data_IF_823800137494
#
_entry.id   IF_823800137494
#
_cell.length_a   1.000
_cell.length_b   1.000
_cell.length_c   1.000
_cell.angle_alpha   90.00
_cell.angle_beta   90.00
_cell.angle_gamma   90.00
#
_symmetry.space_group_name_H-M   'P 1'
#
loop_
_entity.id
_entity.type
_entity.pdbx_description
1 polymer ?
#
# COMPACT_ATOMS: atom_id res chain seq x y z
N UNK A 1 60.05 26.46 22.17
CA UNK A 1 60.26 24.77 22.70
C UNK A 1 59.18 24.21 21.58
N UNK A 2 59.01 23.81 20.22
CA UNK A 2 60.07 22.73 19.30
C UNK A 2 60.24 21.53 20.28
N UNK A 3 59.78 20.87 19.51
CA UNK A 3 60.55 19.50 19.23
C UNK A 3 59.94 18.41 18.41
N UNK A 4 60.31 18.30 16.82
CA UNK A 4 59.94 17.39 15.70
C UNK A 4 60.48 15.80 16.09
N UNK A 5 59.82 15.04 15.55
CA UNK A 5 60.35 13.51 14.99
C UNK A 5 59.12 12.87 14.05
N UNK A 6 58.96 12.90 13.06
CA UNK A 6 60.09 12.26 12.11
C UNK A 6 60.38 10.84 11.98
N UNK A 7 59.59 9.77 11.34
CA UNK A 7 60.10 8.48 10.45
C UNK A 7 58.50 8.07 9.74
N UNK A 8 58.70 8.01 8.28
CA UNK A 8 59.11 7.58 7.24
C UNK A 8 59.65 6.15 7.61
N UNK A 9 59.18 5.10 6.70
CA UNK A 9 60.02 4.25 6.24
C UNK A 9 58.83 3.43 4.75
N UNK A 10 59.14 3.91 4.12
CA UNK A 10 59.43 2.64 2.68
C UNK A 10 58.93 1.32 3.16
N UNK A 11 58.27 0.55 2.38
CA UNK A 11 58.79 -0.58 1.63
C UNK A 11 58.24 -0.72 0.50
N UNK A 12 58.65 -0.80 -0.51
CA UNK A 12 58.61 -0.68 -2.12
C UNK A 12 58.23 -2.69 -2.00
N UNK A 13 58.44 -2.97 -3.50
CA UNK A 13 58.74 -4.22 -4.32
C UNK A 13 58.04 -5.65 -4.36
N UNK A 14 57.41 -5.76 -4.88
CA UNK A 14 57.38 -6.95 -5.98
C UNK A 14 55.94 -7.06 -6.61
N UNK A 15 56.08 -6.85 -8.25
CA UNK A 15 57.24 -7.13 -8.97
C UNK A 15 56.02 -7.55 -10.53
N UNK A 16 57.07 -7.61 -11.62
CA UNK A 16 56.30 -7.29 -12.58
C UNK A 16 55.94 -9.00 -13.75
N UNK A 17 54.68 -9.03 -13.34
CA UNK A 17 54.42 -10.84 -14.05
C UNK A 17 54.05 -9.92 -15.86
N UNK A 18 54.53 -11.45 -16.90
CA UNK A 18 54.43 -10.87 -18.30
C UNK A 18 53.29 -11.09 -18.75
N UNK A 19 53.33 -10.70 -19.85
CA UNK A 19 52.33 -11.08 -21.26
C UNK A 19 52.83 -12.76 -21.43
N UNK A 20 52.23 -13.38 -22.36
CA UNK A 20 51.54 -13.03 -23.95
C UNK A 20 50.59 -13.44 -24.07
N UNK A 21 50.33 -12.27 -25.45
CA UNK A 21 49.65 -12.81 -26.79
C UNK A 21 49.25 -13.56 -27.39
N UNK A 22 48.14 -13.85 -28.20
CA UNK A 22 47.50 -14.77 -28.57
C UNK A 22 46.27 -14.87 -28.62
N UNK A 23 45.47 -13.83 -29.88
CA UNK A 23 43.73 -14.27 -30.03
C UNK A 23 43.20 -13.46 -30.32
N UNK A 24 43.80 -12.93 -31.90
CA UNK A 24 43.30 -12.71 -32.83
C UNK A 24 42.21 -13.20 -33.68
N UNK A 25 40.80 -12.81 -33.27
CA UNK A 25 39.96 -13.17 -33.75
C UNK A 25 38.69 -12.39 -34.27
N UNK A 26 38.77 -11.91 -35.19
CA UNK A 26 38.27 -11.06 -35.55
C UNK A 26 37.76 -11.97 -36.42
N UNK A 27 35.99 -11.87 -37.00
CA UNK A 27 35.51 -12.32 -38.14
C UNK A 27 34.28 -13.59 -37.01
N UNK A 28 33.03 -13.87 -37.04
CA UNK A 28 32.52 -12.93 -37.69
C UNK A 28 31.25 -12.43 -36.41
N UNK A 29 30.87 -11.20 -36.53
CA UNK A 29 29.64 -10.51 -36.16
C UNK A 29 28.75 -11.12 -37.23
N UNK A 30 28.02 -11.77 -37.32
CA UNK A 30 26.80 -12.78 -38.26
C UNK A 30 25.52 -11.56 -37.97
N UNK A 31 26.17 -10.58 -39.22
CA UNK A 31 25.00 -9.79 -39.18
C UNK A 31 23.71 -10.52 -40.15
N UNK A 32 23.53 -11.73 -39.40
CA UNK A 32 22.22 -11.83 -39.55
C UNK A 32 21.36 -11.35 -39.37
N UNK A 33 21.16 -10.10 -40.53
CA UNK A 33 19.74 -9.37 -40.82
C UNK A 33 18.44 -10.27 -40.57
N UNK A 34 17.98 -10.25 -39.32
CA UNK A 34 17.14 -11.62 -38.98
C UNK A 34 16.10 -10.44 -38.89
N UNK A 35 15.49 -10.75 -40.34
CA UNK A 35 14.79 -9.28 -40.69
C UNK A 35 13.69 -9.29 -39.56
N UNK A 36 13.86 -7.73 -39.06
CA UNK A 36 12.77 -6.93 -38.58
C UNK A 36 11.37 -7.64 -40.00
N UNK A 37 10.67 -8.56 -39.61
CA UNK A 37 9.65 -8.20 -40.39
C UNK A 37 8.23 -7.63 -39.72
N UNK A 38 8.27 -6.60 -40.64
CA UNK A 38 6.85 -5.59 -40.22
C UNK A 38 6.21 -6.33 -39.76
N UNK A 39 5.37 -5.61 -38.41
CA UNK A 39 4.50 -6.27 -37.09
C UNK A 39 3.68 -6.77 -37.69
N UNK A 40 3.73 -8.59 -37.53
CA UNK A 40 2.42 -9.75 -37.44
C UNK A 40 1.16 -8.70 -36.47
N UNK A 41 0.28 -7.80 -37.13
CA UNK A 41 -0.86 -6.99 -36.49
C UNK A 41 -1.31 -7.89 -35.88
N UNK A 42 -1.71 -9.37 -35.67
CA UNK A 42 -2.37 -10.34 -35.34
C UNK A 42 -1.71 -10.92 -33.84
N UNK A 43 -0.12 -10.54 -33.78
CA UNK A 43 0.66 -11.18 -32.74
C UNK A 43 0.49 -9.93 -31.29
N UNK A 44 0.27 -8.84 -32.54
CA UNK A 44 0.28 -7.31 -31.09
C UNK A 44 -1.05 -7.20 -31.06
N UNK A 45 -2.22 -7.68 -31.66
CA UNK A 45 -3.67 -7.64 -31.37
C UNK A 45 -3.44 -8.94 -29.99
N UNK A 46 -3.15 -9.67 -30.05
CA UNK A 46 -2.94 -11.13 -29.21
C UNK A 46 -2.57 -11.01 -27.91
N UNK A 47 -1.48 -9.96 -28.03
CA UNK A 47 -0.80 -9.72 -26.51
C UNK A 47 -1.53 -8.81 -25.76
N UNK A 48 -2.11 -7.49 -26.84
CA UNK A 48 -3.23 -6.68 -25.93
C UNK A 48 -4.83 -7.31 -25.45
N UNK A 49 -5.00 -8.32 -26.07
CA UNK A 49 -6.15 -9.13 -26.00
C UNK A 49 -5.60 -9.75 -24.25
N UNK A 50 -4.39 -10.12 -24.46
CA UNK A 50 -4.07 -11.10 -22.86
C UNK A 50 -3.70 -10.07 -21.74
N UNK A 51 -3.28 -9.23 -22.24
CA UNK A 51 -2.95 -7.66 -21.36
C UNK A 51 -4.33 -7.40 -20.87
N UNK A 52 -5.34 -6.98 -21.39
CA UNK A 52 -6.81 -6.91 -21.74
C UNK A 52 -7.20 -7.98 -20.63
N UNK A 53 -6.99 -9.24 -20.82
CA UNK A 53 -8.10 -10.50 -19.99
C UNK A 53 -7.05 -10.28 -18.58
N UNK A 54 -6.03 -10.59 -18.78
CA UNK A 54 -5.32 -10.08 -17.08
C UNK A 54 -5.43 -9.37 -16.63
N UNK A 55 -5.87 -8.56 -16.90
CA UNK A 55 -5.94 -7.12 -16.36
C UNK A 55 -7.44 -6.95 -16.13
N UNK A 56 -8.76 -7.75 -17.02
CA UNK A 56 -9.38 -7.10 -16.63
C UNK A 56 -10.35 -8.78 -15.37
N UNK A 57 -9.69 -9.77 -15.37
CA UNK A 57 -9.83 -10.59 -13.71
C UNK A 57 -8.74 -10.11 -12.55
N UNK A 58 -7.76 -8.90 -12.87
CA UNK A 58 -7.13 -8.82 -11.79
C UNK A 58 -8.45 -7.68 -11.22
N UNK A 59 -8.99 -6.86 -11.74
CA UNK A 59 -10.02 -5.61 -11.71
C UNK A 59 -11.07 -6.43 -11.30
N UNK A 60 -11.56 -7.55 -11.60
CA UNK A 60 -12.51 -8.42 -10.61
C UNK A 60 -12.22 -8.76 -9.74
N UNK A 61 -11.18 -9.15 -9.28
CA UNK A 61 -10.45 -9.82 -8.09
C UNK A 61 -10.78 -8.46 -6.86
N UNK A 62 -10.07 -7.93 -7.51
CA UNK A 62 -9.72 -6.63 -6.72
C UNK A 62 -11.20 -5.73 -6.32
N UNK A 63 -12.48 -5.71 -7.34
CA UNK A 63 -13.60 -5.35 -6.81
C UNK A 63 -14.65 -6.35 -5.58
N UNK A 64 -14.35 -7.85 -6.27
CA UNK A 64 -14.37 -8.91 -5.36
C UNK A 64 -14.05 -8.76 -3.51
N UNK A 65 -12.49 -8.21 -3.39
CA UNK A 65 -11.47 -7.99 -2.79
C UNK A 65 -12.31 -7.03 -1.41
N UNK A 66 -12.67 -5.74 -2.23
CA UNK A 66 -13.46 -4.77 -1.90
C UNK A 66 -14.78 -4.41 -1.66
N UNK A 67 -15.45 -5.45 -1.78
CA UNK A 67 -17.10 -5.58 -1.81
C UNK A 67 -16.64 -6.53 -0.34
N UNK A 68 -16.20 -7.62 -0.53
CA UNK A 68 -15.69 -8.86 0.52
C UNK A 68 -15.15 -7.88 1.83
N UNK A 69 -14.37 -6.77 1.98
CA UNK A 69 -13.91 -6.07 3.17
C UNK A 69 -15.04 -5.18 3.25
N UNK A 70 -15.71 -4.14 2.37
CA UNK A 70 -16.72 -3.50 2.59
C UNK A 70 -17.93 -4.14 3.75
N UNK A 71 -18.37 -5.08 3.00
CA UNK A 71 -19.78 -6.22 3.69
C UNK A 71 -18.73 -6.65 4.95
N UNK A 72 -17.64 -6.92 5.53
CA UNK A 72 -16.99 -7.26 6.67
C UNK A 72 -17.04 -6.43 7.51
N UNK A 73 -16.92 -5.00 7.46
CA UNK A 73 -17.09 -3.81 7.91
C UNK A 73 -18.00 -3.50 8.06
N UNK A 74 -19.39 -3.35 7.27
CA UNK A 74 -20.78 -3.34 7.66
C UNK A 74 -21.26 -4.04 8.64
N UNK A 75 -21.07 -5.51 8.58
CA UNK A 75 -21.60 -6.53 9.44
C UNK A 75 -21.19 -5.99 10.48
N UNK A 76 -19.93 -6.03 10.92
CA UNK A 76 -19.02 -5.89 12.22
C UNK A 76 -19.45 -4.55 12.98
N UNK A 77 -19.85 -3.18 11.78
CA UNK A 77 -19.97 -2.09 12.43
C UNK A 77 -21.77 -2.20 13.12
N UNK A 78 -22.59 -3.11 12.49
CA UNK A 78 -24.17 -3.04 12.55
C UNK A 78 -23.82 -4.11 13.86
N UNK A 79 -23.16 -5.19 14.01
CA UNK A 79 -23.24 -5.81 15.13
C UNK A 79 -23.00 -5.19 16.67
N UNK A 80 -21.95 -4.40 16.23
CA UNK A 80 -21.21 -3.10 17.34
C UNK A 80 -22.46 -1.90 17.91
N UNK A 81 -22.98 -1.85 16.99
CA UNK A 81 -24.31 -0.83 17.05
C UNK A 81 -25.88 -1.47 17.71
N UNK A 82 -25.82 -3.10 17.27
CA UNK A 82 -26.43 -3.91 18.25
C UNK A 82 -26.48 -3.97 19.37
N UNK A 83 -25.16 -4.01 19.64
CA UNK A 83 -24.52 -4.32 21.39
C UNK A 83 -24.99 -2.74 21.95
N UNK A 84 -24.53 -2.24 20.98
CA UNK A 84 -24.67 -0.55 22.01
C UNK A 84 -26.40 -0.57 22.29
N UNK A 85 -26.81 -1.03 21.50
CA UNK A 85 -28.33 -1.01 21.62
C UNK A 85 -28.87 -0.12 20.69
N UNK A 86 -28.32 -0.22 19.30
CA UNK A 86 -29.14 0.59 18.11
C UNK A 86 -29.75 -0.24 17.68
N UNK A 87 -31.41 0.10 17.36
CA UNK A 87 -32.13 -1.22 16.62
C UNK A 87 -32.21 -0.90 15.20
N UNK A 88 -30.86 -0.74 14.03
CA UNK A 88 -30.67 -0.58 13.30
C UNK A 88 -31.13 -2.11 11.73
N UNK A 89 -32.09 -1.81 11.32
CA UNK A 89 -31.90 -2.70 10.25
C UNK A 89 -30.69 -3.00 9.51
N UNK A 90 -30.25 -4.32 9.16
CA UNK A 90 -28.77 -4.28 8.57
C UNK A 90 -29.34 -4.38 7.31
N UNK A 91 -30.49 -4.12 6.38
CA UNK A 91 -30.41 -3.35 5.07
C UNK A 91 -30.04 -1.81 4.65
N UNK A 92 -30.80 -1.09 5.90
CA UNK A 92 -30.63 -0.25 6.02
C UNK A 92 -28.93 0.14 6.70
N UNK A 93 -28.50 -0.51 7.22
CA UNK A 93 -26.63 0.12 7.59
C UNK A 93 -26.56 -0.72 6.04
N UNK A 94 -26.34 -1.36 5.67
CA UNK A 94 -25.76 -1.79 3.88
C UNK A 94 -26.49 -0.42 3.48
N UNK A 95 -27.49 0.11 3.05
CA UNK A 95 -27.62 0.97 2.32
C UNK A 95 -26.89 2.55 2.75
N UNK A 96 -26.85 2.81 3.68
CA UNK A 96 -26.36 4.09 3.89
C UNK A 96 -24.60 3.71 4.50
N UNK A 97 -24.57 3.15 4.91
CA UNK A 97 -22.74 2.64 4.91
C UNK A 97 -21.83 3.36 3.74
N UNK A 98 -22.27 2.93 2.48
CA UNK A 98 -21.36 3.42 1.80
C UNK A 98 -21.42 5.09 1.47
N UNK A 99 -22.52 5.17 1.90
CA UNK A 99 -22.33 6.79 1.67
C UNK A 99 -21.36 7.81 2.87
N UNK A 100 -21.72 6.96 4.15
CA UNK A 100 -21.50 7.29 5.22
C UNK A 100 -19.80 7.02 5.40
N UNK A 101 -19.07 6.31 4.52
CA UNK A 101 -17.47 5.80 4.54
C UNK A 101 -17.08 6.60 3.25
N UNK A 102 -17.77 7.03 2.00
CA UNK A 102 -17.79 8.12 1.05
C UNK A 102 -17.61 9.55 1.59
N UNK A 103 -18.63 9.85 2.87
CA UNK A 103 -18.52 11.10 3.48
C UNK A 103 -16.88 11.14 4.49
N UNK A 104 -16.95 9.70 4.74
CA UNK A 104 -15.95 9.45 6.10
C UNK A 104 -14.02 10.08 5.17
N UNK A 105 -14.35 9.32 3.82
CA UNK A 105 -13.63 9.48 2.75
C UNK A 105 -12.47 10.74 2.23
N UNK A 106 -13.70 11.88 2.70
CA UNK A 106 -13.58 13.04 2.42
C UNK A 106 -12.71 13.71 3.15
N UNK A 107 -11.29 15.00 2.79
CA UNK A 107 -10.64 15.91 3.20
C UNK A 107 -11.46 17.19 4.40
N UNK A 108 -12.48 16.66 4.55
CA UNK A 108 -13.40 17.64 5.46
C UNK A 108 -13.19 17.31 6.98
N UNK A 109 -13.16 16.06 7.30
CA UNK A 109 -12.95 15.49 8.44
C UNK A 109 -11.76 15.77 9.14
N UNK A 110 -12.19 16.13 10.39
CA UNK A 110 -10.40 16.40 11.43
C UNK A 110 -10.91 15.22 11.96
N UNK A 111 -9.69 14.58 11.77
CA UNK A 111 -8.93 13.49 13.00
C UNK A 111 -10.74 12.70 12.69
N UNK A 112 -11.39 12.60 11.92
CA UNK A 112 -12.53 11.22 11.95
C UNK A 112 -13.81 12.39 12.35
N UNK A 113 -13.70 13.77 12.92
CA UNK A 113 -14.93 14.34 13.16
C UNK A 113 -14.92 15.11 12.39
N UNK A 114 -16.34 15.94 12.76
CA UNK A 114 -17.42 16.76 11.35
C UNK A 114 -18.18 15.86 10.80
N UNK A 115 -17.98 16.14 9.46
CA UNK A 115 -19.04 15.76 8.76
C UNK A 115 -19.85 14.42 8.46
N UNK A 116 -18.50 13.70 9.02
CA UNK A 116 -18.75 12.07 9.11
C UNK A 116 -20.44 11.82 10.14
N UNK A 117 -20.03 13.21 11.04
CA UNK A 117 -21.07 12.59 12.10
C UNK A 117 -22.18 12.64 11.66
N UNK A 118 -22.05 14.46 11.01
CA UNK A 118 -23.46 14.43 10.48
C UNK A 118 -24.21 13.36 9.47
N UNK A 119 -23.10 12.61 8.80
CA UNK A 119 -23.67 11.47 8.01
C UNK A 119 -24.27 10.28 8.96
N UNK A 120 -23.69 9.81 9.94
CA UNK A 120 -24.81 9.36 11.21
C UNK A 120 -25.58 9.92 11.18
N UNK A 121 -26.14 11.05 11.34
CA UNK A 121 -27.59 11.61 12.09
C UNK A 121 -28.33 11.43 10.88
N UNK A 122 -28.13 10.97 9.23
CA UNK A 122 -29.46 10.34 8.89
C UNK A 122 -29.64 9.03 9.43
N UNK A 123 -29.00 8.20 10.59
CA UNK A 123 -29.91 6.49 10.62
C UNK A 123 -31.01 7.60 11.77
N UNK A 124 -31.04 8.85 12.24
CA UNK A 124 -31.92 9.43 13.33
C UNK A 124 -33.33 8.86 13.04
N UNK A 125 -34.10 8.32 11.62
CA UNK A 125 -35.78 7.74 11.78
C UNK A 125 -35.70 6.58 12.45
N UNK A 126 -34.17 5.58 12.94
CA UNK A 126 -34.41 4.66 13.44
C UNK A 126 -33.52 4.43 14.97
N UNK A 127 -32.77 5.48 15.51
CA UNK A 127 -32.66 5.45 16.66
C UNK A 127 -32.18 7.09 17.00
N UNK A 128 -32.54 7.02 18.23
CA UNK A 128 -31.93 8.24 19.24
C UNK A 128 -31.03 9.19 18.75
N UNK A 129 -31.34 10.40 18.23
CA UNK A 129 -29.76 11.24 17.56
C UNK A 129 -28.27 10.82 18.72
N UNK A 130 -29.07 11.13 20.01
CA UNK A 130 -27.80 11.28 20.64
C UNK A 130 -26.90 9.79 21.09
N UNK A 131 -27.99 8.83 20.51
CA UNK A 131 -27.34 7.41 21.34
C UNK A 131 -26.65 7.17 19.97
N UNK A 132 -26.89 7.68 18.63
CA UNK A 132 -25.98 7.18 17.30
C UNK A 132 -24.69 8.01 17.26
N UNK A 133 -24.67 9.34 17.60
CA UNK A 133 -23.69 10.15 17.93
C UNK A 133 -22.80 9.82 18.72
N UNK A 134 -22.83 9.70 20.05
CA UNK A 134 -22.54 8.15 21.16
C UNK A 134 -21.95 7.04 20.62
N UNK A 135 -22.67 6.43 20.26
CA UNK A 135 -22.17 5.48 19.05
C UNK A 135 -20.64 5.55 18.09
N UNK A 136 -20.78 6.88 17.45
CA UNK A 136 -19.96 7.11 16.18
C UNK A 136 -18.81 7.66 17.32
N UNK A 137 -18.62 8.24 18.26
CA UNK A 137 -17.40 8.54 19.08
C UNK A 137 -17.10 7.29 19.18
N UNK A 138 -17.72 6.31 20.18
CA UNK A 138 -17.20 5.08 20.62
C UNK A 138 -16.23 4.41 19.49
N UNK A 139 -16.57 4.15 18.59
CA UNK A 139 -16.63 3.81 17.00
C UNK A 139 -15.13 4.08 16.74
N UNK A 140 -15.35 5.27 16.65
CA UNK A 140 -13.87 6.08 16.38
C UNK A 140 -12.69 6.23 17.28
N UNK A 141 -13.11 5.42 18.56
CA UNK A 141 -12.36 5.33 19.33
C UNK A 141 -11.65 4.10 19.16
N UNK A 142 -12.60 3.10 19.22
CA UNK A 142 -11.73 1.63 19.04
C UNK A 142 -11.44 1.54 17.48
N UNK A 143 -12.15 2.33 16.34
CA UNK A 143 -11.00 2.25 15.15
C UNK A 143 -9.49 2.68 15.68
N UNK A 144 -9.64 4.20 16.10
CA UNK A 144 -8.62 4.42 16.16
C UNK A 144 -7.47 3.58 16.89
N UNK A 145 -8.00 2.96 18.49
CA UNK A 145 -7.18 2.13 19.07
C UNK A 145 -6.98 0.80 18.06
N UNK A 146 -7.54 0.62 17.60
CA UNK A 146 -7.06 -0.99 16.92
C UNK A 146 -6.34 -0.54 15.44
N UNK A 147 -6.54 0.91 14.59
CA UNK A 147 -5.02 1.07 14.25
C UNK A 147 -3.43 0.94 14.63
N UNK A 148 -3.56 1.70 16.08
CA UNK A 148 -3.08 2.08 16.56
C UNK A 148 -2.10 1.00 17.04
N UNK A 149 -2.70 -0.22 17.61
CA UNK A 149 -2.68 -1.67 17.67
C UNK A 149 -2.02 -2.38 16.97
N UNK A 150 -2.32 -2.29 15.47
CA UNK A 150 -1.83 -2.86 14.60
C UNK A 150 -0.12 -2.14 13.92
N UNK A 151 -0.25 -0.80 14.38
CA UNK A 151 0.74 -0.14 13.58
C UNK A 151 2.22 -0.06 14.43
N UNK A 152 2.22 -0.07 16.01
CA UNK A 152 2.86 -0.31 17.06
C UNK A 152 4.03 -1.60 16.90
N UNK A 153 3.68 -2.83 16.57
CA UNK A 153 4.87 -3.61 16.37
C UNK A 153 5.68 -3.46 14.79
N UNK A 154 5.20 -2.26 14.07
CA UNK A 154 6.00 -2.66 13.11
C UNK A 154 6.90 -1.24 13.40
N UNK A 155 6.02 0.02 14.27
CA UNK A 155 7.26 1.30 14.64
C UNK A 155 8.60 0.71 15.44
N UNK A 156 8.11 -0.55 16.30
CA UNK A 156 9.44 -1.25 16.90
C UNK A 156 10.44 -1.36 15.95
N UNK A 157 10.45 -2.24 14.12
CA UNK A 157 11.39 -2.37 13.64
C UNK A 157 11.43 -1.15 12.73
N UNK A 158 10.62 0.25 12.71
CA UNK A 158 11.24 1.34 11.88
C UNK A 158 12.62 1.98 13.14
N UNK A 159 12.13 2.42 14.47
CA UNK A 159 13.08 2.75 15.54
C UNK A 159 13.97 1.85 15.72
N UNK A 160 14.56 0.80 15.56
CA UNK A 160 15.59 -0.38 15.35
C UNK A 160 16.73 0.04 14.53
N UNK A 161 15.53 0.23 12.99
CA UNK A 161 16.66 0.42 12.06
C UNK A 161 17.18 2.03 11.76
N UNK A 162 16.30 2.84 12.08
CA UNK A 162 17.05 4.50 12.36
C UNK A 162 17.66 4.34 13.66
N UNK A 163 17.65 3.73 14.68
CA UNK A 163 18.93 3.44 15.69
C UNK A 163 19.97 2.93 15.51
N UNK A 164 19.90 1.47 14.14
CA UNK A 164 21.51 1.62 13.54
C UNK A 164 21.53 1.90 12.52
N UNK A 165 21.10 3.08 12.25
CA UNK A 165 21.79 4.13 10.71
C UNK A 165 21.25 3.69 9.35
N UNK A 166 20.43 2.58 9.61
CA UNK A 166 19.94 2.18 8.30
C UNK A 166 19.17 3.41 7.32
N UNK A 167 18.91 3.66 6.41
CA UNK A 167 17.91 4.27 5.77
C UNK A 167 17.42 3.57 4.68
#
# INVERSE_FOLDING_TARGET
>A
MSVRHAGDRDRATRGPGRRPAGGAGRRAVDHRCRGARAGDPGRTLRVLADLGQGRARARLAQLGIRLCQHATTTSATWLAARWFGLDIPLTVMLSYMPVILVVASLPINVAGFGAVQGAWLLLSPWAPAERILAFSVVWQAVSALALIARGLPFLRGVLADIRAGRK
#
